data_IF_756271203576
#
_entry.id   IF_756271203576
#
_cell.length_a   1.000
_cell.length_b   1.000
_cell.length_c   1.000
_cell.angle_alpha   90.00
_cell.angle_beta   90.00
_cell.angle_gamma   90.00
#
_symmetry.space_group_name_H-M   'P 1'
#
loop_
_entity.id
_entity.type
_entity.pdbx_description
1 polymer ?
#
# COMPACT_ATOMS: atom_id res chain seq x y z
N UNK A 1 -48.80 42.89 -42.64
CA UNK A 1 -47.42 42.89 -42.15
C UNK A 1 -47.08 42.47 -40.42
N UNK A 2 -46.46 41.16 -40.53
CA UNK A 2 -45.88 40.61 -39.65
C UNK A 2 -44.56 40.25 -39.77
N UNK A 3 -43.67 40.94 -38.40
CA UNK A 3 -42.71 40.63 -38.19
C UNK A 3 -42.15 39.28 -37.38
N UNK A 4 -41.28 38.48 -38.53
CA UNK A 4 -40.77 37.19 -37.92
C UNK A 4 -39.58 37.64 -37.78
N UNK A 5 -38.95 37.67 -36.16
CA UNK A 5 -37.76 38.28 -35.25
C UNK A 5 -37.23 36.80 -35.22
N UNK A 6 -36.68 36.53 -35.75
CA UNK A 6 -35.54 35.39 -35.70
C UNK A 6 -34.42 35.59 -34.60
N UNK A 7 -34.70 34.73 -33.42
CA UNK A 7 -33.86 34.89 -32.10
C UNK A 7 -33.53 33.69 -31.47
N UNK A 8 -32.41 32.11 -31.92
CA UNK A 8 -32.01 31.33 -31.34
C UNK A 8 -31.07 30.74 -32.39
N UNK A 9 -29.77 31.28 -32.54
CA UNK A 9 -28.51 30.78 -32.86
C UNK A 9 -27.48 31.20 -32.03
N UNK A 10 -27.12 32.23 -30.72
CA UNK A 10 -26.31 31.97 -30.07
C UNK A 10 -26.27 30.21 -28.76
N UNK A 11 -27.29 29.87 -28.26
CA UNK A 11 -27.60 29.57 -27.50
C UNK A 11 -27.21 27.85 -27.77
N UNK A 12 -27.36 27.40 -29.26
CA UNK A 12 -27.33 26.29 -29.68
C UNK A 12 -25.85 25.84 -29.70
N UNK A 13 -24.53 27.08 -30.28
CA UNK A 13 -23.14 26.73 -30.18
C UNK A 13 -22.63 26.59 -28.89
N UNK A 14 -23.03 27.82 -28.14
CA UNK A 14 -22.61 28.10 -26.88
C UNK A 14 -22.73 26.23 -25.87
N UNK A 15 -24.11 25.12 -26.03
CA UNK A 15 -24.59 24.05 -25.61
C UNK A 15 -23.56 23.24 -25.92
N UNK A 16 -23.29 23.23 -27.43
CA UNK A 16 -22.27 21.92 -27.95
C UNK A 16 -21.24 22.27 -27.10
N UNK A 17 -20.68 23.41 -27.08
CA UNK A 17 -19.07 23.79 -26.51
C UNK A 17 -18.80 23.66 -25.25
N UNK A 18 -20.09 23.68 -24.53
CA UNK A 18 -20.45 23.03 -22.95
C UNK A 18 -20.02 21.63 -22.97
N UNK A 19 -20.86 20.95 -23.83
CA UNK A 19 -21.13 19.39 -23.53
C UNK A 19 -19.75 18.98 -24.50
N UNK A 20 -19.17 19.41 -25.16
CA UNK A 20 -17.50 19.03 -25.93
C UNK A 20 -16.72 19.24 -24.28
N UNK A 21 -16.56 20.36 -23.91
CA UNK A 21 -15.73 20.27 -22.34
C UNK A 21 -16.02 19.36 -21.42
N UNK A 22 -17.50 19.31 -21.11
CA UNK A 22 -17.85 18.21 -19.91
C UNK A 22 -17.35 17.09 -21.19
N UNK A 23 -17.97 16.41 -21.69
CA UNK A 23 -16.95 15.34 -22.28
C UNK A 23 -15.82 14.86 -22.17
N UNK A 24 -14.76 16.29 -22.62
CA UNK A 24 -13.32 15.67 -22.66
C UNK A 24 -12.48 15.55 -20.73
N UNK A 25 -13.42 16.32 -20.12
CA UNK A 25 -13.27 16.70 -18.56
C UNK A 25 -13.66 15.17 -18.26
N UNK A 26 -14.68 14.22 -18.82
CA UNK A 26 -14.99 12.83 -18.21
C UNK A 26 -14.12 12.06 -18.65
N UNK A 27 -13.46 12.21 -19.64
CA UNK A 27 -12.73 11.07 -20.15
C UNK A 27 -11.39 11.52 -19.94
N UNK A 28 -11.15 12.45 -19.29
CA UNK A 28 -9.51 12.58 -18.50
C UNK A 28 -9.85 12.29 -17.16
N UNK A 29 -11.31 12.23 -16.09
CA UNK A 29 -11.19 11.73 -14.98
C UNK A 29 -11.10 10.30 -15.22
N UNK A 30 -12.05 9.75 -16.38
CA UNK A 30 -11.81 8.09 -16.43
C UNK A 30 -10.35 7.82 -17.08
N UNK A 31 -9.63 8.43 -17.59
CA UNK A 31 -8.41 8.23 -18.06
C UNK A 31 -7.35 8.25 -16.91
N UNK A 32 -7.43 8.76 -15.95
CA UNK A 32 -6.70 9.01 -14.57
C UNK A 32 -6.84 7.77 -13.81
N UNK A 33 -8.21 7.44 -13.10
CA UNK A 33 -8.52 6.35 -12.65
C UNK A 33 -8.12 5.14 -13.03
N UNK A 34 -8.17 5.16 -14.38
CA UNK A 34 -7.89 3.49 -15.19
C UNK A 34 -5.77 3.60 -15.06
N UNK A 35 -5.49 5.03 -14.89
CA UNK A 35 -3.71 4.88 -14.55
C UNK A 35 -3.59 4.52 -13.16
N UNK A 36 -4.59 3.92 -12.59
CA UNK A 36 -4.35 4.33 -11.15
C UNK A 36 -3.97 5.19 -10.20
N UNK A 37 -4.08 6.73 -10.40
CA UNK A 37 -3.72 7.43 -9.57
C UNK A 37 -5.22 7.68 -8.92
N UNK A 38 -5.20 7.11 -7.47
CA UNK A 38 -5.80 7.41 -6.58
C UNK A 38 -5.65 9.46 -6.05
N UNK A 39 -7.10 9.53 -6.60
CA UNK A 39 -7.31 10.88 -5.92
C UNK A 39 -7.92 11.31 -4.84
N UNK A 40 -7.62 10.05 -3.68
CA UNK A 40 -8.29 10.35 -2.12
C UNK A 40 -7.12 10.03 -1.24
N UNK A 41 -6.58 11.58 -0.65
CA UNK A 41 -5.46 11.41 0.43
C UNK A 41 -5.49 11.25 1.84
N UNK A 42 -6.94 10.25 1.92
CA UNK A 42 -7.35 10.11 3.33
C UNK A 42 -7.98 8.74 3.50
N UNK A 43 -7.45 7.44 2.93
CA UNK A 43 -8.54 6.73 3.03
C UNK A 43 -7.44 5.78 4.05
N UNK A 44 -7.84 4.79 4.99
CA UNK A 44 -7.47 3.93 5.96
C UNK A 44 -6.37 2.98 4.69
N UNK A 45 -5.70 2.54 5.74
CA UNK A 45 -4.57 1.67 4.78
C UNK A 45 -5.51 -0.13 4.44
N UNK A 46 -5.83 0.26 2.98
CA UNK A 46 -6.37 -0.52 2.38
C UNK A 46 -5.60 -1.55 1.83
N UNK A 47 -5.24 -3.23 2.09
CA UNK A 47 -4.71 -3.97 1.44
C UNK A 47 -5.81 -4.68 0.30
N UNK A 48 -5.47 -4.62 -1.13
CA UNK A 48 -6.44 -5.02 -1.66
C UNK A 48 -5.42 -7.11 -1.48
N UNK A 49 -6.60 -7.89 -1.25
CA UNK A 49 -6.35 -9.31 -1.58
C UNK A 49 -6.55 -9.73 -3.09
N UNK A 50 -5.24 -10.11 -3.81
CA UNK A 50 -5.30 -10.89 -5.21
C UNK A 50 -6.12 -12.15 -5.30
N UNK A 51 -7.11 -12.71 -5.91
CA UNK A 51 -8.00 -13.44 -5.82
C UNK A 51 -7.16 -14.82 -6.77
N UNK A 52 -6.62 -16.05 -5.85
CA UNK A 52 -6.25 -16.83 -6.93
C UNK A 52 -7.00 -18.35 -7.31
N UNK A 53 -7.20 -18.88 -7.82
CA UNK A 53 -7.73 -20.30 -7.81
C UNK A 53 -7.06 -21.07 -7.44
N UNK A 54 -7.15 -22.19 -6.12
CA UNK A 54 -6.59 -23.48 -5.67
C UNK A 54 -6.18 -22.90 -4.36
N UNK A 55 -5.47 -24.00 -3.98
CA UNK A 55 -4.33 -23.90 -2.71
C UNK A 55 -3.43 -22.09 -2.26
N UNK A 56 -3.39 -21.94 -1.44
CA UNK A 56 -2.57 -20.28 -0.88
C UNK A 56 -1.00 -21.14 -1.18
N UNK A 57 -0.36 -20.36 -1.34
CA UNK A 57 1.26 -20.83 -1.48
C UNK A 57 1.68 -20.90 0.18
N UNK A 58 2.11 -21.90 0.66
CA UNK A 58 2.75 -21.90 2.01
C UNK A 58 4.06 -21.09 1.81
N UNK A 59 5.12 -21.54 0.76
CA UNK A 59 6.10 -20.93 0.63
C UNK A 59 6.57 -19.69 0.21
N UNK A 60 6.92 -18.61 0.81
CA UNK A 60 7.37 -17.40 0.84
C UNK A 60 8.13 -17.00 -0.54
N UNK A 61 8.78 -17.77 -1.37
CA UNK A 61 9.37 -17.37 -2.36
C UNK A 61 8.66 -18.64 -3.95
N UNK A 62 7.38 -18.56 -3.57
CA UNK A 62 6.81 -18.84 -4.10
C UNK A 62 6.10 -17.66 -5.31
N UNK A 63 6.28 -18.24 -7.06
CA UNK A 63 5.96 -17.26 -7.91
C UNK A 63 4.47 -16.83 -8.01
N UNK A 64 3.46 -17.34 -7.15
CA UNK A 64 2.44 -16.54 -6.93
C UNK A 64 2.25 -15.56 -6.49
N UNK A 65 3.20 -15.35 -5.40
CA UNK A 65 3.17 -13.79 -4.41
C UNK A 65 3.53 -12.48 -5.73
N UNK A 66 4.02 -12.74 -6.40
CA UNK A 66 4.08 -11.91 -7.94
C UNK A 66 3.07 -11.63 -8.73
N UNK A 67 1.58 -12.24 -8.21
CA UNK A 67 0.56 -12.14 -9.09
C UNK A 67 -0.32 -10.66 -8.34
N UNK A 68 0.10 -10.90 -6.62
CA UNK A 68 -0.55 -10.01 -5.97
C UNK A 68 0.13 -8.29 -6.17
N UNK A 69 -0.35 -7.22 -6.11
CA UNK A 69 0.03 -5.66 -5.80
C UNK A 69 1.02 -5.36 -4.36
N UNK A 70 1.92 -5.30 -5.07
CA UNK A 70 3.09 -5.02 -3.16
C UNK A 70 2.54 -3.52 -2.56
N UNK A 71 2.37 -3.77 -1.36
CA UNK A 71 1.49 -2.45 -0.75
C UNK A 71 2.82 -1.83 0.52
N UNK A 72 3.18 -0.88 0.50
CA UNK A 72 4.25 -0.48 1.28
C UNK A 72 3.45 0.31 2.54
N UNK A 73 3.86 -0.45 3.51
CA UNK A 73 3.03 -0.13 5.01
C UNK A 73 4.54 0.41 5.64
N UNK A 74 4.14 2.26 5.74
CA UNK A 74 4.64 2.99 6.44
C UNK A 74 5.24 2.19 8.07
N UNK A 75 6.28 1.83 8.98
CA UNK A 75 5.88 1.17 10.36
C UNK A 75 6.35 2.93 10.88
N UNK A 76 5.57 3.40 11.86
CA UNK A 76 5.50 4.45 12.99
C UNK A 76 6.10 3.56 14.06
N UNK A 77 7.26 4.21 14.66
CA UNK A 77 7.56 3.44 16.07
C UNK A 77 6.57 3.35 17.37
N UNK A 78 6.68 2.03 17.78
CA UNK A 78 5.83 1.86 18.63
C UNK A 78 6.25 2.72 19.74
N UNK A 79 5.63 3.78 20.49
CA UNK A 79 5.32 4.32 21.30
C UNK A 79 4.26 4.18 22.12
N UNK A 80 4.05 2.66 22.92
CA UNK A 80 3.34 2.36 23.69
C UNK A 80 3.58 1.72 24.97
N UNK A 81 5.07 1.14 25.18
CA UNK A 81 5.44 0.54 26.26
C UNK A 81 6.75 0.73 26.26
N UNK A 82 7.60 1.08 27.69
CA UNK A 82 9.12 1.15 27.70
C UNK A 82 9.67 -0.73 27.60
N UNK A 83 10.45 -0.80 27.00
CA UNK A 83 11.32 0.32 26.57
C UNK A 83 11.03 0.64 25.15
N UNK A 84 10.87 2.37 25.21
CA UNK A 84 10.76 2.75 23.90
C UNK A 84 12.17 3.00 22.56
N UNK A 85 11.95 2.01 21.68
CA UNK A 85 13.09 2.48 20.56
C UNK A 85 12.69 3.52 19.45
N UNK A 86 13.24 4.51 20.17
CA UNK A 86 12.51 5.59 19.05
C UNK A 86 13.20 5.54 17.45
N UNK A 87 13.93 5.00 17.06
CA UNK A 87 14.32 4.62 15.85
C UNK A 87 14.34 2.93 15.58
N UNK A 88 13.12 2.91 14.83
CA UNK A 88 12.98 1.39 14.72
C UNK A 88 13.79 1.14 13.46
N UNK A 89 14.30 -0.38 13.93
CA UNK A 89 15.32 -1.02 12.77
C UNK A 89 14.50 -1.19 11.24
N UNK A 90 13.26 -1.39 11.42
CA UNK A 90 12.48 -1.71 10.31
C UNK A 90 11.65 -0.18 10.08
N UNK A 91 11.80 0.80 8.97
CA UNK A 91 11.17 1.76 8.81
C UNK A 91 9.74 1.50 8.02
N UNK A 92 9.74 0.43 7.24
CA UNK A 92 8.67 0.18 6.26
C UNK A 92 8.73 -1.54 5.96
N UNK A 93 7.19 -1.80 6.01
CA UNK A 93 6.95 -3.18 5.40
C UNK A 93 6.35 -3.33 4.45
N UNK A 94 7.02 -4.09 3.12
CA UNK A 94 6.11 -4.75 1.76
C UNK A 94 5.17 -5.71 2.21
N UNK A 95 4.05 -5.53 1.92
CA UNK A 95 2.97 -6.61 2.14
C UNK A 95 1.85 -6.82 0.75
N UNK A 96 1.99 -8.35 0.78
CA UNK A 96 1.22 -8.54 -0.38
C UNK A 96 0.21 -10.01 -0.26
N UNK A 97 -0.66 -9.71 -0.28
CA UNK A 97 -2.10 -10.48 -0.39
C UNK A 97 -2.86 -11.28 -1.62
N UNK A 98 -2.82 -12.76 -0.52
CA UNK A 98 -3.67 -13.48 -2.01
C UNK A 98 -5.15 -14.02 -0.69
N UNK A 99 -5.64 -14.14 -2.26
CA UNK A 99 -6.93 -15.02 -1.55
C UNK A 99 -7.85 -16.36 -2.12
N UNK A 100 -8.46 -17.52 -1.83
CA UNK A 100 -8.80 -18.18 -2.72
C UNK A 100 -10.34 -17.88 -3.04
N UNK A 101 -11.08 -17.26 -2.14
CA UNK A 101 -12.45 -17.41 -1.34
C UNK A 101 -12.31 -17.74 -0.17
N UNK A 102 -12.23 -18.80 0.24
CA UNK A 102 -12.16 -19.43 1.68
C UNK A 102 -10.88 -19.23 2.53
N UNK A 103 -9.73 -18.86 2.33
CA UNK A 103 -9.04 -18.36 2.78
C UNK A 103 -8.07 -17.25 2.53
N UNK A 104 -7.37 -16.31 3.40
CA UNK A 104 -6.60 -15.32 3.48
C UNK A 104 -5.25 -15.62 2.98
N UNK A 105 -4.03 -15.23 2.40
CA UNK A 105 -2.44 -15.45 3.05
C UNK A 105 -1.78 -14.16 2.69
N UNK A 106 -0.77 -13.94 3.57
CA UNK A 106 -0.34 -12.25 3.36
C UNK A 106 1.01 -12.77 3.55
N UNK A 107 1.82 -12.14 2.64
CA UNK A 107 3.39 -12.22 3.07
C UNK A 107 4.13 -10.80 2.93
N UNK A 108 4.76 -10.73 4.33
CA UNK A 108 5.85 -9.81 4.57
C UNK A 108 7.02 -10.05 4.65
N UNK A 109 7.27 -8.45 3.46
CA UNK A 109 8.89 -8.40 3.33
C UNK A 109 9.02 -7.43 3.81
N UNK A 110 10.18 -7.28 4.43
CA UNK A 110 11.32 -6.37 5.11
C UNK A 110 12.75 -5.83 4.43
N UNK A 111 12.97 -4.82 4.17
CA UNK A 111 14.49 -4.69 4.15
C UNK A 111 14.98 -3.99 5.64
N UNK A 112 16.02 -4.87 6.62
CA UNK A 112 16.42 -4.96 7.29
C UNK A 112 18.12 -3.79 6.86
N UNK A 113 17.63 -2.77 7.25
CA UNK A 113 19.25 -2.36 7.49
C UNK A 113 20.32 -2.92 8.36
N UNK A 114 21.47 -3.97 7.71
CA UNK A 114 22.42 -4.79 8.55
C UNK A 114 23.53 -3.25 9.07
N UNK A 115 23.93 -3.62 9.64
CA UNK A 115 25.27 -3.58 9.96
C UNK A 115 25.46 -2.32 11.67
N UNK A 116 24.44 -2.14 12.73
CA UNK A 116 24.64 -1.19 13.68
C UNK A 116 24.22 -1.55 15.21
N UNK A 117 22.90 -2.81 15.14
CA UNK A 117 22.51 -3.02 15.96
C UNK A 117 22.31 -4.47 16.63
N UNK A 118 22.73 -5.08 15.39
CA UNK A 118 22.74 -6.76 16.09
C UNK A 118 23.82 -6.71 16.92
N UNK A 119 24.48 -6.28 17.11
CA UNK A 119 25.81 -6.32 18.58
C UNK A 119 25.47 -5.90 19.73
N UNK A 120 24.40 -4.82 19.49
CA UNK A 120 24.10 -4.36 20.66
C UNK A 120 22.50 -5.11 21.55
N UNK A 121 22.46 -6.27 20.96
CA UNK A 121 21.00 -7.35 21.31
C UNK A 121 21.37 -8.91 21.62
N UNK A 122 22.92 -9.11 21.25
CA UNK A 122 23.44 -9.87 22.12
C UNK A 122 23.28 -10.09 23.46
N UNK A 123 22.70 -11.27 23.97
CA UNK A 123 22.38 -11.34 25.17
C UNK A 123 23.84 -11.92 25.77
N UNK A 124 24.25 -11.56 26.64
CA UNK A 124 25.81 -12.26 27.33
C UNK A 124 25.18 -13.15 27.96
N UNK A 125 26.20 -14.18 27.27
CA UNK A 125 26.06 -15.38 27.48
C UNK A 125 26.63 -15.86 29.07
N UNK A 126 25.84 -16.17 29.43
CA UNK A 126 25.81 -16.74 31.19
C UNK A 126 27.43 -16.84 31.22
N UNK A 127 27.98 -16.68 32.21
CA UNK A 127 29.19 -16.93 32.60
C UNK A 127 29.10 -18.58 33.54
N UNK A 128 28.71 -19.36 32.28
CA UNK A 128 28.90 -20.90 33.39
C UNK A 128 30.33 -20.88 34.14
N UNK A 129 29.67 -21.01 35.24
CA UNK A 129 30.62 -21.76 36.71
C UNK A 129 31.99 -22.05 36.31
N UNK A 130 32.86 -20.91 36.73
CA UNK A 130 34.13 -21.56 37.20
C UNK A 130 34.35 -21.87 38.60
N UNK A 131 34.60 -23.28 38.91
CA UNK A 131 35.13 -23.82 39.82
C UNK A 131 36.26 -23.27 40.30
N UNK A 132 36.30 -23.34 41.31
CA UNK A 132 37.76 -23.12 42.23
C UNK A 132 36.93 -23.09 43.94
N UNK A 133 37.57 -24.25 44.46
CA UNK A 133 38.85 -24.76 44.99
C UNK A 133 39.56 -23.89 45.90
N UNK A 134 39.14 -24.35 47.27
CA UNK A 134 39.77 -23.15 48.34
C UNK A 134 39.59 -23.81 49.73
N UNK A 135 40.41 -25.18 50.42
CA UNK A 135 40.50 -25.40 51.52
C UNK A 135 39.53 -25.69 52.65
#
# INVERSE_FOLDING_TARGET
MGVTMGWSAPAARARRRVQALLMTLLLLVIGFYGLGVQVVSSQGLFIRSYYIPGDLPFDPKSPDWNKATPMVVPLSGQVITRPSLPDPTIKSLTVRSLHNGKEVGSLFEHLALEGRLADRYRPPQGEGGGTQGGR
#
